data_IF_693982533105
#
_entry.id   IF_693982533105
#
_cell.length_a   1.000
_cell.length_b   1.000
_cell.length_c   1.000
_cell.angle_alpha   90.00
_cell.angle_beta   90.00
_cell.angle_gamma   90.00
#
_symmetry.space_group_name_H-M   'P 1'
#
loop_
_entity.id
_entity.type
_entity.pdbx_description
1 polymer ?
#
# COMPACT_ATOMS: atom_id res chain seq x y z
N UNK A 1 -1.03 -37.71 7.35
CA UNK A 1 0.25 -37.30 6.79
C UNK A 1 0.83 -36.13 7.53
N UNK A 2 1.49 -36.18 8.47
CA UNK A 2 2.36 -34.89 8.89
C UNK A 2 2.70 -33.58 8.20
N UNK A 3 1.77 -32.77 8.07
CA UNK A 3 2.53 -31.50 7.03
C UNK A 3 3.44 -30.66 7.81
N UNK A 4 4.49 -30.85 7.74
CA UNK A 4 5.58 -30.27 8.64
C UNK A 4 5.41 -28.84 7.82
N UNK A 5 5.97 -27.82 8.65
CA UNK A 5 5.79 -26.14 9.08
C UNK A 5 6.60 -26.12 7.35
N UNK A 6 7.30 -26.48 6.94
CA UNK A 6 8.01 -26.21 5.70
C UNK A 6 6.61 -26.45 4.35
N UNK A 7 6.13 -27.56 4.58
CA UNK A 7 5.40 -27.49 3.28
C UNK A 7 4.20 -26.50 3.73
N UNK A 8 3.56 -26.78 5.02
CA UNK A 8 2.37 -25.41 5.48
C UNK A 8 3.16 -23.66 4.73
N UNK A 9 3.96 -23.95 4.83
CA UNK A 9 4.36 -22.16 4.30
C UNK A 9 4.40 -22.28 3.03
N UNK A 10 5.09 -23.32 1.98
CA UNK A 10 5.16 -23.79 0.95
C UNK A 10 3.65 -23.36 0.20
N UNK A 11 2.85 -24.40 1.04
CA UNK A 11 1.11 -24.18 0.28
C UNK A 11 0.48 -22.79 0.83
N UNK A 12 0.89 -22.15 2.06
CA UNK A 12 0.52 -20.87 2.26
C UNK A 12 0.63 -19.37 1.33
N UNK A 13 1.69 -19.57 0.57
CA UNK A 13 2.50 -18.73 -0.50
C UNK A 13 1.65 -19.36 -2.01
N UNK A 14 1.43 -20.62 -1.87
CA UNK A 14 0.64 -21.15 -3.23
C UNK A 14 -1.17 -20.19 -3.24
N UNK A 15 -1.48 -20.83 -1.90
CA UNK A 15 -2.84 -20.51 -2.02
C UNK A 15 -2.86 -18.59 -1.75
N UNK A 16 -2.00 -17.99 -1.11
CA UNK A 16 -1.91 -16.37 -1.45
C UNK A 16 -1.64 -15.87 -2.70
N UNK A 17 -1.07 -16.39 -3.85
CA UNK A 17 -0.83 -16.38 -5.06
C UNK A 17 -2.11 -16.59 -5.53
N UNK A 18 -3.47 -16.53 -5.09
CA UNK A 18 -4.68 -17.01 -5.95
C UNK A 18 -5.78 -16.23 -5.56
N UNK A 19 -5.42 -14.69 -4.35
CA UNK A 19 -5.89 -13.99 -3.55
C UNK A 19 -5.48 -12.85 -4.86
N UNK A 20 -6.68 -11.96 -5.57
CA UNK A 20 -6.21 -10.63 -6.22
C UNK A 20 -6.15 -9.48 -5.32
N UNK A 21 -5.68 -8.85 -5.04
CA UNK A 21 -5.31 -7.81 -4.34
C UNK A 21 -4.87 -6.27 -5.23
N UNK A 22 -5.47 -5.15 -4.81
CA UNK A 22 -5.32 -3.54 -5.38
C UNK A 22 -3.91 -3.23 -4.95
N UNK A 23 -3.14 -3.23 -6.02
CA UNK A 23 -1.42 -2.39 -5.37
C UNK A 23 -1.49 -1.06 -5.26
N UNK A 24 -1.13 -0.83 -4.34
CA UNK A 24 -0.83 0.42 -2.94
C UNK A 24 0.41 1.06 -3.12
N UNK A 25 0.75 2.13 -2.94
CA UNK A 25 1.87 2.99 -2.49
C UNK A 25 1.44 3.55 -1.12
N UNK A 26 2.13 2.97 0.03
CA UNK A 26 1.92 3.35 1.18
C UNK A 26 2.81 4.19 1.44
N UNK A 27 2.60 5.63 1.60
CA UNK A 27 3.46 6.88 1.85
C UNK A 27 3.38 7.76 2.84
N UNK A 28 4.84 7.61 3.62
CA UNK A 28 4.60 9.04 4.81
C UNK A 28 6.02 9.62 4.88
N UNK A 29 6.01 10.76 6.10
CA UNK A 29 7.14 11.77 6.11
C UNK A 29 6.52 13.02 6.07
N UNK A 30 7.85 14.00 5.63
CA UNK A 30 7.38 15.32 5.77
C UNK A 30 7.88 15.86 4.40
N UNK A 31 7.42 17.00 3.85
CA UNK A 31 8.03 17.40 2.55
C UNK A 31 9.50 17.33 2.16
N UNK A 32 10.12 17.05 3.69
CA UNK A 32 11.84 17.40 3.39
C UNK A 32 12.45 15.65 3.41
N UNK A 33 11.22 14.44 3.73
CA UNK A 33 11.74 13.18 3.87
C UNK A 33 10.38 12.60 3.08
N UNK A 34 10.22 12.43 2.31
CA UNK A 34 9.29 11.31 1.71
C UNK A 34 9.72 9.79 1.63
N UNK A 35 8.81 9.11 2.02
CA UNK A 35 9.42 7.60 1.78
C UNK A 35 7.64 6.70 1.81
N UNK A 36 7.92 6.02 1.12
CA UNK A 36 7.38 4.89 0.33
C UNK A 36 7.68 3.32 0.37
N UNK A 37 6.22 2.54 0.46
CA UNK A 37 6.51 1.12 -0.38
C UNK A 37 5.36 0.73 -1.21
N UNK A 38 5.74 0.25 -1.94
CA UNK A 38 4.51 -1.03 -2.78
C UNK A 38 4.07 -1.91 -1.70
N UNK A 39 2.77 -1.85 -1.70
CA UNK A 39 2.04 -2.84 -0.99
C UNK A 39 0.70 -3.62 -1.54
N UNK A 40 0.27 -4.48 -1.19
CA UNK A 40 -1.14 -5.40 -1.24
C UNK A 40 -2.06 -5.71 -0.22
N UNK A 41 -1.01 -5.74 0.85
CA UNK A 41 -1.46 -5.77 2.90
C UNK A 41 -2.06 -4.81 2.73
N UNK A 42 -3.39 -4.02 2.23
CA UNK A 42 -4.48 -2.90 2.90
C UNK A 42 -5.75 -3.10 2.77
N UNK A 43 -6.56 -3.05 3.58
CA UNK A 43 -7.98 -3.49 3.84
C UNK A 43 -9.44 -2.53 4.11
N UNK A 44 -10.10 -2.16 4.56
CA UNK A 44 -11.04 -1.55 4.83
C UNK A 44 -11.77 -2.20 5.86
N UNK A 45 -11.68 -1.39 7.33
CA UNK A 45 -11.91 -1.80 8.76
C UNK A 45 -13.65 -1.81 9.38
N UNK A 46 -13.35 -0.15 8.75
CA UNK A 46 -15.22 0.40 9.43
C UNK A 46 -15.24 1.57 8.63
N UNK A 47 -16.66 1.63 8.70
CA UNK A 47 -17.05 2.85 7.90
C UNK A 47 -17.67 4.56 9.07
N UNK A 48 -17.46 3.54 10.27
CA UNK A 48 -17.81 4.94 11.01
C UNK A 48 -17.11 4.76 12.78
N UNK A 49 -15.93 5.09 12.69
CA UNK A 49 -15.45 6.39 11.99
C UNK A 49 -14.50 5.50 10.78
N UNK A 50 -14.15 6.15 9.80
CA UNK A 50 -13.73 5.51 8.17
C UNK A 50 -12.27 5.01 8.79
N UNK A 51 -11.79 3.78 8.84
CA UNK A 51 -11.22 2.87 9.27
C UNK A 51 -10.27 1.84 8.08
N UNK A 52 -9.06 1.82 7.97
CA UNK A 52 -8.37 1.01 7.05
C UNK A 52 -7.09 0.59 7.97
N UNK A 53 -6.48 -0.81 7.91
CA UNK A 53 -5.00 -1.16 8.24
C UNK A 53 -4.09 -1.18 6.74
N UNK A 54 -3.14 -1.24 7.17
CA UNK A 54 -2.21 -1.70 5.95
C UNK A 54 -0.92 -2.26 6.54
N UNK A 55 -0.56 -3.74 6.52
CA UNK A 55 0.99 -4.57 6.92
C UNK A 55 2.25 -4.39 6.38
N UNK A 56 3.00 -3.51 7.55
CA UNK A 56 4.11 -3.19 7.10
C UNK A 56 5.47 -3.66 7.52
N UNK A 57 6.50 -4.63 7.04
CA UNK A 57 7.54 -5.16 6.73
C UNK A 57 8.39 -4.17 8.15
N UNK A 58 9.11 -4.56 9.08
CA UNK A 58 9.33 -4.14 10.04
C UNK A 58 10.61 -3.34 9.50
N UNK A 59 11.47 -4.69 8.09
CA UNK A 59 13.06 -4.28 7.97
C UNK A 59 12.65 -3.16 6.58
N UNK A 60 11.39 -2.73 6.28
CA UNK A 60 11.12 -1.72 5.29
C UNK A 60 11.44 -0.06 5.85
N UNK A 61 12.24 0.89 4.65
CA UNK A 61 12.90 1.88 5.11
C UNK A 61 11.26 2.61 5.25
N UNK A 62 9.83 2.74 5.07
CA UNK A 62 8.65 2.93 5.56
C UNK A 62 8.62 3.22 7.59
N UNK A 63 9.05 1.98 7.65
CA UNK A 63 8.24 1.60 8.74
C UNK A 63 9.21 2.58 9.97
N UNK A 64 9.92 2.64 10.22
CA UNK A 64 10.42 4.41 11.23
C UNK A 64 10.00 4.96 11.10
N UNK A 65 9.77 5.63 9.74
CA UNK A 65 9.25 6.91 9.91
C UNK A 65 7.89 7.21 9.85
N UNK A 66 7.09 5.87 9.41
CA UNK A 66 5.71 5.46 10.14
C UNK A 66 5.57 5.69 11.59
N UNK A 67 6.48 4.62 12.02
CA UNK A 67 6.26 4.78 13.92
C UNK A 67 6.30 6.39 14.05
N UNK A 68 7.19 6.97 13.76
CA UNK A 68 7.51 8.59 14.16
C UNK A 68 6.69 9.37 13.61
N UNK A 69 6.13 9.54 12.69
CA UNK A 69 5.04 10.39 11.93
C UNK A 69 3.62 10.69 12.79
N UNK A 70 3.44 8.95 13.16
CA UNK A 70 1.64 8.86 13.07
C UNK A 70 1.03 8.64 12.03
N UNK A 71 1.24 8.80 10.82
CA UNK A 71 0.57 9.43 9.41
C UNK A 71 1.02 8.86 8.35
N UNK A 72 -0.07 8.63 7.79
CA UNK A 72 0.37 7.67 5.87
C UNK A 72 -0.74 8.14 4.98
N UNK A 73 -0.37 7.80 3.68
CA UNK A 73 -1.00 7.87 3.09
C UNK A 73 -1.20 6.59 1.88
N UNK A 74 -2.21 5.99 1.88
CA UNK A 74 -2.61 5.00 0.65
C UNK A 74 -2.82 5.31 -0.63
N UNK A 75 -2.08 5.29 -1.45
CA UNK A 75 -2.60 5.67 -2.82
C UNK A 75 -2.75 4.44 -3.64
N UNK A 76 -3.53 3.87 -4.13
CA UNK A 76 -4.49 3.33 -4.95
C UNK A 76 -4.23 3.27 -6.43
N UNK A 77 -3.27 2.25 -6.78
CA UNK A 77 -2.53 2.34 -8.46
C UNK A 77 -3.53 2.02 -9.34
N UNK A 78 -3.57 3.26 -10.43
CA UNK A 78 -4.18 2.53 -11.72
C UNK A 78 -3.31 1.86 -12.36
N UNK A 79 -3.90 1.18 -13.75
CA UNK A 79 -3.04 0.08 -14.52
C UNK A 79 -1.92 1.39 -15.06
N UNK A 80 -2.22 2.53 -15.32
CA UNK A 80 -1.06 3.16 -15.88
C UNK A 80 0.07 3.84 -15.00
N UNK A 81 0.29 3.06 -13.73
CA UNK A 81 1.10 3.33 -12.69
C UNK A 81 2.09 2.07 -12.33
N UNK A 82 1.54 0.93 -13.54
CA UNK A 82 2.80 -0.60 -13.45
C UNK A 82 4.08 0.04 -13.24
N UNK A 83 4.47 0.87 -13.77
CA UNK A 83 6.43 1.66 -13.60
C UNK A 83 6.44 1.76 -12.13
N UNK A 84 5.50 2.21 -12.08
CA UNK A 84 5.79 3.14 -10.45
C UNK A 84 5.87 1.49 -8.87
N UNK A 85 5.71 0.33 -9.80
CA UNK A 85 5.77 -0.64 -8.27
C UNK A 85 7.14 -1.28 -8.46
N UNK A 86 7.69 -1.53 -9.45
CA UNK A 86 9.40 -1.49 -9.32
C UNK A 86 9.72 -0.92 -8.26
N UNK A 87 9.62 0.84 -8.59
CA UNK A 87 10.90 1.89 -8.07
C UNK A 87 10.17 1.43 -6.11
N UNK A 88 8.94 1.38 -5.66
CA UNK A 88 8.96 1.35 -4.64
C UNK A 88 8.97 0.15 -4.16
N UNK A 89 9.20 -1.03 -4.77
CA UNK A 89 9.86 -2.85 -4.69
C UNK A 89 11.33 -2.52 -3.94
N UNK A 90 12.15 -1.53 -4.35
CA UNK A 90 13.50 -1.55 -3.99
C UNK A 90 14.24 -1.11 -5.40
N UNK A 91 14.12 -0.88 -6.49
CA UNK A 91 14.84 -0.58 -7.92
C UNK A 91 15.24 0.85 -7.44
N UNK A 92 14.82 1.81 -6.38
CA UNK A 92 15.28 2.95 -6.15
C UNK A 92 15.18 3.39 -4.30
N UNK A 93 15.83 4.03 -4.03
CA UNK A 93 15.70 4.33 -2.65
C UNK A 93 15.83 5.64 -2.48
N UNK A 94 15.38 6.18 -0.95
CA UNK A 94 14.90 7.40 -0.43
C UNK A 94 14.15 8.44 -1.36
N UNK A 95 14.41 9.78 -1.33
CA UNK A 95 13.66 10.56 -2.16
C UNK A 95 14.20 10.34 -3.77
N UNK A 96 14.42 9.98 -4.61
CA UNK A 96 14.64 9.35 -5.76
C UNK A 96 12.86 8.41 -6.14
N UNK A 97 12.84 7.85 -5.43
CA UNK A 97 11.29 7.09 -5.73
C UNK A 97 10.21 7.99 -6.10
N UNK A 98 10.47 9.27 -5.96
CA UNK A 98 9.10 9.88 -6.22
C UNK A 98 9.55 10.93 -7.20
N UNK A 99 10.72 10.53 -8.26
CA UNK A 99 11.12 11.32 -9.17
C UNK A 99 10.42 10.94 -10.55
N UNK A 100 9.51 9.61 -10.35
CA UNK A 100 8.56 8.90 -11.27
C UNK A 100 6.97 9.21 -10.68
N UNK A 101 6.16 9.29 -11.62
CA UNK A 101 4.67 9.96 -11.03
C UNK A 101 4.11 10.99 -11.00
N UNK A 102 3.29 11.77 -11.01
CA UNK A 102 2.90 13.04 -10.24
C UNK A 102 2.57 12.74 -8.40
N UNK A 103 3.59 13.35 -7.65
CA UNK A 103 3.38 13.36 -6.58
C UNK A 103 3.45 14.67 -6.23
N UNK A 104 2.36 14.94 -5.50
CA UNK A 104 2.40 15.81 -4.72
C UNK A 104 2.00 16.27 -3.26
N UNK A 105 2.68 17.30 -2.43
CA UNK A 105 2.13 17.53 -1.19
C UNK A 105 0.82 17.43 -0.70
N UNK A 106 0.23 16.65 0.19
CA UNK A 106 -0.94 17.36 1.00
C UNK A 106 -0.60 18.04 2.18
N UNK A 107 -1.80 19.24 2.84
CA UNK A 107 -1.54 20.09 3.39
C UNK A 107 -0.71 19.73 4.37
N UNK A 108 -0.77 18.75 5.41
CA UNK A 108 0.21 18.12 5.93
C UNK A 108 1.55 18.07 5.63
N UNK A 109 1.99 17.69 4.73
CA UNK A 109 3.32 17.42 3.94
C UNK A 109 3.20 16.33 3.14
N UNK A 110 2.47 15.47 3.72
CA UNK A 110 2.02 13.68 3.10
C UNK A 110 2.61 13.85 1.56
N UNK A 111 3.52 13.24 1.01
CA UNK A 111 3.39 12.83 -0.76
C UNK A 111 1.71 11.93 -0.81
N UNK A 112 1.32 12.77 -1.89
CA UNK A 112 -0.17 11.70 -2.40
C UNK A 112 0.92 11.70 -4.11
N UNK A 113 -0.09 10.51 -4.32
CA UNK A 113 0.36 10.42 -6.14
C UNK A 113 -1.10 11.00 -6.83
N UNK A 114 -1.30 12.37 -7.19
CA UNK A 114 -2.09 12.79 -7.70
C UNK A 114 -3.75 12.59 -8.66
N UNK A 115 -2.55 11.50 -9.64
CA UNK A 115 -3.22 10.75 -10.23
C UNK A 115 -3.75 9.18 -9.88
N UNK A 116 -3.41 8.74 -8.83
CA UNK A 116 -4.22 7.86 -7.84
C UNK A 116 -5.77 7.55 -8.10
N UNK A 117 -5.98 6.09 -8.55
CA UNK A 117 -7.66 5.25 -8.39
C UNK A 117 -7.97 6.39 -7.39
N UNK A 118 -7.34 6.23 -6.25
CA UNK A 118 -8.04 6.88 -5.10
C UNK A 118 -6.26 6.97 -4.03
N UNK A 119 -6.74 8.34 -3.12
CA UNK A 119 -5.86 8.48 -2.36
C UNK A 119 -6.03 8.88 -0.93
N UNK A 120 -5.89 7.81 0.39
CA UNK A 120 -6.38 8.16 1.40
C UNK A 120 -5.23 8.08 2.53
N UNK A 121 -5.64 9.66 3.03
CA UNK A 121 -4.63 10.12 4.35
C UNK A 121 -5.29 9.51 5.21
N UNK A 122 -4.58 8.95 6.21
CA UNK A 122 -4.46 8.09 7.74
C UNK A 122 -3.52 9.07 8.84
N UNK A 123 -4.86 8.92 9.81
CA UNK A 123 -3.84 9.09 11.14
C UNK A 123 -3.80 7.81 11.55
N UNK A 124 -2.99 7.21 12.20
CA UNK A 124 -2.71 6.01 13.24
C UNK A 124 -3.28 6.22 14.52
N UNK A 125 -4.18 5.42 14.54
CA UNK A 125 -5.20 5.22 15.60
C UNK A 125 -4.46 4.09 16.55
N UNK A 126 -3.69 2.44 15.80
CA UNK A 126 -3.33 1.73 16.88
C UNK A 126 -2.43 0.98 16.01
N UNK A 127 -1.40 0.18 16.50
CA UNK A 127 -0.43 -0.72 15.69
C UNK A 127 -0.68 -2.30 16.50
N UNK A 128 0.07 -3.06 15.77
CA UNK A 128 0.10 -4.03 15.84
C UNK A 128 1.35 -5.28 15.21
N UNK A 129 2.22 -5.65 16.34
CA UNK A 129 2.59 -6.39 15.93
C UNK A 129 2.76 -8.30 15.91
N UNK A 130 3.08 -8.55 14.69
CA UNK A 130 2.82 -9.78 13.89
C UNK A 130 3.81 -10.28 13.46
N UNK A 131 5.14 -11.15 13.97
CA UNK A 131 6.02 -12.05 13.18
C UNK A 131 6.72 -10.93 12.81
N UNK A 132 6.65 -10.52 11.55
CA UNK A 132 7.61 -9.90 10.57
C UNK A 132 7.54 -8.61 10.48
N UNK A 133 6.26 -8.13 11.29
CA UNK A 133 5.23 -6.81 10.06
C UNK A 133 4.93 -6.41 11.33
N UNK A 134 4.20 -4.73 10.90
CA UNK A 134 3.34 -4.00 12.05
C UNK A 134 2.56 -3.81 11.26
N UNK A 135 1.07 -4.08 11.52
CA UNK A 135 0.19 -3.72 11.06
C UNK A 135 -0.50 -2.15 11.68
N UNK A 136 -0.87 -1.49 10.96
CA UNK A 136 -1.05 -0.16 11.44
C UNK A 136 -2.35 0.07 11.26
N UNK A 137 -3.39 0.46 12.13
CA UNK A 137 -4.45 1.06 11.98
C UNK A 137 -4.52 2.46 11.56
N UNK A 138 -5.52 2.68 10.45
CA UNK A 138 -5.65 4.28 10.58
C UNK A 138 -6.86 4.85 9.91
N UNK A 139 -7.20 5.78 11.02
CA UNK A 139 -8.28 6.52 10.89
C UNK A 139 -8.17 7.23 9.55
N UNK A 140 -9.31 7.31 8.54
CA UNK A 140 -9.27 8.19 7.23
C UNK A 140 -9.32 9.48 7.50
N UNK A 141 -8.73 10.35 7.57
CA UNK A 141 -8.64 11.86 7.73
C UNK A 141 -8.93 12.79 6.06
N UNK A 142 -8.58 12.31 5.06
CA UNK A 142 -8.55 12.98 3.80
C UNK A 142 -9.11 11.46 2.90
N UNK A 143 -9.94 12.07 1.83
CA UNK A 143 -9.60 11.16 0.91
C UNK A 143 -10.13 11.98 -1.12
N UNK A 144 -9.11 11.44 -1.64
CA UNK A 144 -8.86 11.73 -3.16
C UNK A 144 -9.26 10.66 -4.11
N UNK A 145 -10.50 10.95 -4.80
CA UNK A 145 -11.04 10.10 -5.77
C UNK A 145 -10.72 10.54 -7.01
N UNK A 146 -9.80 9.58 -8.27
CA UNK A 146 -10.02 10.03 -9.67
C UNK A 146 -11.30 9.48 -10.31
N UNK A 147 -12.22 10.31 -11.37
CA UNK A 147 -13.02 10.03 -11.90
C UNK A 147 -13.19 8.10 -12.22
N UNK A 148 -11.87 7.66 -13.04
CA UNK A 148 -11.67 6.72 -13.91
C UNK A 148 -11.44 6.07 -13.01
N UNK A 149 -11.87 4.85 -12.72
CA UNK A 149 -11.93 3.45 -11.85
C UNK A 149 -10.95 2.45 -12.58
N UNK A 150 -9.93 2.28 -12.90
CA UNK A 150 -8.74 1.52 -13.47
C UNK A 150 -7.78 0.51 -12.84
N UNK A 151 -8.40 0.03 -11.34
CA UNK A 151 -7.54 -0.25 -10.45
C UNK A 151 -5.99 -1.30 -10.76
N UNK A 152 -4.86 -0.78 -10.64
CA UNK A 152 -3.87 -2.13 -11.14
C UNK A 152 -3.76 -3.10 -9.70
N UNK A 153 -3.88 -4.68 -10.61
CA UNK A 153 -3.57 -5.57 -9.41
C UNK A 153 -2.33 -6.23 -9.65
N UNK A 154 -2.59 -7.31 -8.65
CA UNK A 154 -1.51 -8.45 -7.99
C UNK A 154 -2.43 -9.71 -7.81
N UNK A 155 -2.00 -10.41 -8.74
CA UNK A 155 -2.33 -11.84 -8.64
C UNK A 155 -1.66 -12.69 -9.47
N UNK A 156 -1.62 -13.97 -8.57
CA UNK A 156 -0.62 -15.01 -8.91
C UNK A 156 0.71 -14.51 -9.24
N UNK A 157 1.28 -13.58 -8.66
CA UNK A 157 2.72 -13.14 -8.80
C UNK A 157 3.23 -12.27 -9.95
N UNK A 158 2.05 -11.61 -10.31
CA UNK A 158 2.07 -10.52 -11.29
C UNK A 158 0.95 -9.51 -11.73
N UNK A 159 1.40 -8.76 -12.46
CA UNK A 159 0.47 -7.68 -12.08
C UNK A 159 -0.94 -7.79 -13.38
N UNK A 160 -2.13 -7.53 -13.25
CA UNK A 160 -3.31 -8.14 -13.41
C UNK A 160 -4.33 -6.13 -14.23
N UNK A 161 -4.97 -6.24 -14.58
CA UNK A 161 -6.34 -5.28 -14.24
C UNK A 161 -7.83 -6.29 -14.30
N UNK A 162 -8.82 -5.18 -13.95
CA UNK A 162 -9.70 -5.33 -14.04
C UNK A 162 -10.71 -5.97 -15.34
N UNK A 163 -11.54 -6.42 -15.50
CA UNK A 163 -12.18 -6.88 -16.84
C UNK A 163 -13.82 -7.33 -16.65
N UNK A 164 -14.34 -6.45 -17.36
CA UNK A 164 -16.14 -7.27 -17.34
C UNK A 164 -16.89 -8.54 -17.47
N UNK A 165 -17.42 -9.29 -16.52
CA UNK A 165 -18.02 -10.46 -16.97
C UNK A 165 -18.34 -10.52 -17.84
N UNK A 166 -18.15 -11.66 -18.80
CA UNK A 166 -19.64 -11.62 -20.17
C UNK A 166 -20.88 -11.97 -19.13
N UNK A 167 -21.82 -11.28 -20.13
CA UNK A 167 -22.99 -10.94 -19.18
C UNK A 167 -23.83 -12.32 -19.91
#
# INVERSE_FOLDING_TARGET
MDMTMETVQADFKQAMRRLAATVAIVTSGTDKEWTGMAATAVTSVATDPPTLLVAVNRNASLSPVLKQEGRFCVNLLAERHAEIVGIFSGQKKGRERFEVGDWIAAGNGLPILNDAVASLVCVVSATMEVATHTIFIGEVTEVYCHPTIDPLLWVDGRMACTGALPA
#
